data_IF_329815697994
#
_entry.id   IF_329815697994
#
_cell.length_a   1.000
_cell.length_b   1.000
_cell.length_c   1.000
_cell.angle_alpha   90.00
_cell.angle_beta   90.00
_cell.angle_gamma   90.00
#
_symmetry.space_group_name_H-M   'P 1'
#
loop_
_entity.id
_entity.type
_entity.pdbx_description
1 polymer ?
#
# COMPACT_ATOMS: atom_id res chain seq x y z
N UNK A 1 0.32 -15.73 13.73
CA UNK A 1 0.24 -16.02 11.90
C UNK A 1 0.58 -17.61 12.01
N UNK A 2 -0.29 -17.94 11.13
CA UNK A 2 0.19 -19.47 10.62
C UNK A 2 1.18 -18.81 9.37
N UNK A 3 2.34 -19.85 8.93
CA UNK A 3 3.42 -20.10 7.51
C UNK A 3 2.22 -19.91 6.44
N UNK A 4 0.57 -20.18 6.08
CA UNK A 4 0.02 -20.21 5.23
C UNK A 4 -0.48 -18.76 4.64
N UNK A 5 -0.90 -17.69 6.00
CA UNK A 5 -1.12 -16.34 5.67
C UNK A 5 -0.24 -15.75 4.85
N UNK A 6 0.81 -16.12 4.91
CA UNK A 6 2.38 -15.48 4.37
C UNK A 6 2.80 -15.21 2.88
N UNK A 7 2.09 -16.91 2.42
CA UNK A 7 2.11 -16.60 0.98
C UNK A 7 1.21 -16.71 0.32
N UNK A 8 -0.08 -16.60 0.83
CA UNK A 8 -1.60 -16.04 0.06
C UNK A 8 -1.29 -15.00 -0.35
N UNK A 9 -1.06 -14.00 0.43
CA UNK A 9 -1.24 -12.35 -0.26
C UNK A 9 -0.02 -12.11 -0.75
N UNK A 10 1.05 -12.52 -0.77
CA UNK A 10 1.65 -12.52 -1.98
C UNK A 10 1.79 -12.97 -2.89
N UNK A 11 1.45 -14.09 -2.85
CA UNK A 11 0.90 -15.13 -4.16
C UNK A 11 -0.28 -14.13 -4.97
N UNK A 12 -1.24 -13.65 -3.53
CA UNK A 12 -2.54 -13.09 -4.75
C UNK A 12 -1.84 -11.86 -4.99
N UNK A 13 -0.94 -11.13 -4.89
CA UNK A 13 -0.55 -9.84 -5.32
C UNK A 13 0.36 -9.77 -6.33
N UNK A 14 0.85 -11.11 -6.79
CA UNK A 14 2.12 -11.29 -7.68
C UNK A 14 0.95 -11.74 -8.40
N UNK A 15 0.04 -12.35 -8.50
CA UNK A 15 -1.36 -12.87 -9.37
C UNK A 15 -2.07 -11.89 -10.20
N UNK A 16 -2.17 -10.81 -9.28
CA UNK A 16 -2.91 -9.86 -9.54
C UNK A 16 -2.10 -8.85 -10.90
N UNK A 17 -0.58 -8.61 -10.41
CA UNK A 17 0.08 -7.80 -11.09
C UNK A 17 0.34 -8.70 -12.37
N UNK A 18 0.22 -10.42 -11.98
CA UNK A 18 0.70 -11.20 -13.88
C UNK A 18 -0.35 -10.99 -14.69
N UNK A 19 -1.76 -10.61 -14.10
CA UNK A 19 -3.15 -10.34 -14.47
C UNK A 19 -3.29 -8.73 -15.36
N UNK A 20 -2.26 -8.26 -15.12
CA UNK A 20 -2.69 -6.61 -15.43
C UNK A 20 -3.51 -5.92 -14.59
N UNK A 21 -3.45 -6.42 -13.28
CA UNK A 21 -4.49 -5.71 -12.82
C UNK A 21 -3.87 -4.48 -11.23
N UNK A 22 -4.55 -3.47 -11.21
CA UNK A 22 -3.73 -2.76 -10.30
C UNK A 22 -2.86 -1.57 -10.83
N UNK A 23 -2.58 -0.70 -9.99
CA UNK A 23 -1.68 0.33 -10.11
C UNK A 23 -0.02 0.24 -10.06
N UNK A 24 0.71 -0.99 -10.10
CA UNK A 24 2.09 -1.37 -9.60
C UNK A 24 3.25 -1.06 -10.86
N UNK A 25 4.26 -0.16 -10.17
CA UNK A 25 5.23 -0.03 -11.02
C UNK A 25 5.99 -1.34 -11.60
N UNK A 26 6.52 -1.57 -12.50
CA UNK A 26 7.43 -2.69 -12.52
C UNK A 26 8.11 -3.46 -11.31
N UNK A 27 8.14 -4.91 -11.59
CA UNK A 27 8.93 -5.42 -10.53
C UNK A 27 7.95 -5.09 -9.73
N UNK A 28 6.28 -4.64 -9.74
CA UNK A 28 5.96 -4.47 -7.72
C UNK A 28 6.67 -3.46 -7.61
N UNK A 29 7.55 -2.70 -7.72
CA UNK A 29 8.45 -1.47 -7.17
C UNK A 29 9.31 -2.46 -6.16
N UNK A 30 9.84 -3.68 -6.12
CA UNK A 30 10.89 -4.80 -5.57
C UNK A 30 12.35 -4.35 -6.06
N UNK A 31 12.98 -4.58 -4.97
CA UNK A 31 14.41 -4.56 -5.57
C UNK A 31 14.95 -5.84 -6.69
N UNK A 32 16.00 -6.21 -7.48
CA UNK A 32 16.03 -7.35 -8.51
C UNK A 32 15.95 -8.59 -7.40
N UNK A 33 16.55 -8.46 -6.59
CA UNK A 33 17.40 -9.68 -5.61
C UNK A 33 15.38 -10.14 -5.10
N UNK A 34 15.24 -9.24 -4.61
CA UNK A 34 13.19 -9.71 -3.97
C UNK A 34 12.49 -10.28 -5.27
N UNK A 35 12.52 -9.40 -6.09
CA UNK A 35 11.95 -10.04 -7.61
C UNK A 35 12.55 -11.25 -8.24
N UNK A 36 13.48 -11.56 -8.16
CA UNK A 36 14.07 -12.50 -8.36
C UNK A 36 13.47 -13.86 -7.84
N UNK A 37 13.08 -13.68 -6.32
CA UNK A 37 13.07 -14.60 -5.68
C UNK A 37 12.21 -14.99 -6.31
N UNK A 38 10.68 -14.44 -6.28
CA UNK A 38 9.37 -14.64 -6.77
C UNK A 38 9.06 -15.61 -7.86
N UNK A 39 10.04 -15.42 -8.94
CA UNK A 39 9.69 -16.05 -9.99
C UNK A 39 8.57 -16.08 -11.18
N UNK A 40 8.10 -14.44 -10.86
CA UNK A 40 7.21 -14.34 -11.22
C UNK A 40 7.50 -13.75 -12.81
N UNK A 41 6.32 -14.35 -13.65
CA UNK A 41 6.47 -14.29 -15.34
C UNK A 41 6.29 -12.52 -15.19
N UNK A 42 6.58 -11.87 -17.05
CA UNK A 42 7.00 -10.92 -16.70
C UNK A 42 6.45 -10.57 -18.03
N UNK A 43 5.67 -11.31 -18.57
CA UNK A 43 4.96 -11.06 -20.21
C UNK A 43 3.69 -10.39 -19.82
N UNK A 44 3.34 -9.41 -20.32
CA UNK A 44 2.14 -8.40 -20.32
C UNK A 44 2.16 -8.00 -21.42
N UNK A 45 1.01 -7.39 -21.51
CA UNK A 45 0.35 -6.29 -22.98
C UNK A 45 1.07 -5.33 -23.08
N UNK A 46 1.10 -4.58 -23.99
CA UNK A 46 1.76 -3.26 -24.33
C UNK A 46 1.39 -2.08 -23.38
N UNK A 47 0.08 -2.21 -23.23
CA UNK A 47 -0.41 -1.07 -22.73
C UNK A 47 -0.59 -1.61 -21.43
N UNK A 48 -0.41 -2.30 -20.68
CA UNK A 48 0.34 -2.95 -19.07
C UNK A 48 1.56 -2.38 -18.93
N UNK A 49 2.19 -2.55 -19.82
CA UNK A 49 3.85 -2.37 -19.51
C UNK A 49 4.16 -1.50 -19.57
N UNK A 50 3.10 -0.06 -20.35
CA UNK A 50 3.26 1.19 -20.46
C UNK A 50 2.87 1.71 -19.08
N UNK A 51 1.89 1.30 -18.48
CA UNK A 51 1.09 1.74 -17.36
C UNK A 51 2.37 1.59 -16.32
N UNK A 52 3.09 0.57 -16.22
CA UNK A 52 3.87 -0.13 -15.27
C UNK A 52 5.11 1.02 -15.22
N UNK A 53 5.80 1.45 -16.35
CA UNK A 53 6.62 2.06 -16.53
C UNK A 53 6.49 3.44 -15.89
N UNK A 54 5.14 4.32 -16.17
CA UNK A 54 4.49 5.34 -16.19
C UNK A 54 4.98 5.16 -14.65
N UNK A 55 4.17 4.61 -13.91
CA UNK A 55 4.39 4.10 -12.56
C UNK A 55 5.54 4.22 -11.66
N UNK A 56 6.40 3.36 -12.46
CA UNK A 56 8.12 3.45 -12.14
C UNK A 56 8.32 4.89 -12.04
N UNK A 57 8.45 5.41 -13.38
CA UNK A 57 9.15 7.07 -12.98
C UNK A 57 7.99 7.98 -12.21
N UNK A 58 7.10 7.67 -11.40
CA UNK A 58 6.39 8.62 -10.48
C UNK A 58 6.74 8.27 -9.45
N UNK A 59 6.88 6.81 -9.27
CA UNK A 59 7.43 6.77 -7.95
C UNK A 59 9.01 7.11 -7.85
N UNK A 60 9.78 7.01 -9.09
CA UNK A 60 11.51 7.20 -9.19
C UNK A 60 10.92 8.76 -8.06
N UNK A 61 10.86 9.75 -8.62
CA UNK A 61 10.03 10.74 -8.73
C UNK A 61 9.88 11.22 -7.39
N UNK A 62 9.46 10.42 -6.29
CA UNK A 62 8.90 10.68 -5.01
C UNK A 62 9.63 9.27 -4.14
N UNK A 63 10.93 9.26 -4.30
CA UNK A 63 11.58 7.90 -4.09
C UNK A 63 11.86 8.24 -2.72
N UNK A 64 12.24 9.45 -1.64
CA UNK A 64 12.09 9.69 -0.85
C UNK A 64 10.80 9.35 0.31
N UNK A 65 9.97 9.99 -0.39
CA UNK A 65 8.81 9.70 0.01
C UNK A 65 7.97 8.16 0.14
N UNK A 66 8.18 7.28 -0.64
CA UNK A 66 8.66 5.68 -1.09
C UNK A 66 9.14 5.10 0.44
N UNK A 67 10.66 5.48 0.24
CA UNK A 67 11.29 4.78 1.44
C UNK A 67 10.57 5.26 2.74
N UNK A 68 10.66 6.41 3.13
CA UNK A 68 10.14 6.55 3.87
C UNK A 68 8.79 6.10 4.95
N UNK A 69 8.05 5.69 3.83
CA UNK A 69 6.76 4.88 3.98
C UNK A 69 6.77 3.47 4.42
N UNK A 70 7.72 3.25 3.33
CA UNK A 70 7.76 1.83 3.65
C UNK A 70 8.89 1.62 4.73
N UNK A 71 10.07 2.42 5.58
CA UNK A 71 10.64 1.62 6.31
C UNK A 71 9.39 1.79 7.85
N UNK A 72 8.73 2.74 7.33
CA UNK A 72 7.85 3.22 8.68
C UNK A 72 6.60 1.77 8.55
N UNK A 73 6.27 1.62 7.44
CA UNK A 73 5.36 -0.10 7.14
C UNK A 73 5.74 -1.01 8.26
N UNK A 74 7.58 -1.18 7.65
CA UNK A 74 8.74 -2.09 7.74
C UNK A 74 8.36 -2.32 9.88
N UNK A 75 8.55 -1.62 9.97
CA UNK A 75 8.71 -1.06 11.48
C UNK A 75 7.14 -1.95 12.36
N UNK A 76 5.87 -2.18 11.75
CA UNK A 76 4.68 -2.57 12.02
C UNK A 76 4.08 -4.01 11.33
N UNK A 77 5.32 -4.39 10.26
CA UNK A 77 5.03 -5.62 9.60
C UNK A 77 5.40 -6.79 10.56
N UNK A 78 4.60 -7.68 10.44
CA UNK A 78 4.69 -8.87 11.47
C UNK A 78 5.98 -9.51 10.72
N UNK A 79 6.64 -10.45 11.71
CA UNK A 79 7.67 -11.03 10.76
C UNK A 79 7.22 -12.39 9.49
N UNK A 80 7.69 -12.14 8.48
CA UNK A 80 7.66 -13.23 7.64
C UNK A 80 6.55 -12.83 6.84
N UNK A 81 5.61 -11.15 6.90
CA UNK A 81 4.87 -10.55 5.67
C UNK A 81 5.58 -9.96 4.99
N UNK A 82 7.27 -9.74 4.67
CA UNK A 82 8.01 -9.64 3.57
C UNK A 82 8.06 -9.96 2.19
N UNK A 83 7.88 -9.13 1.41
CA UNK A 83 8.21 -7.81 1.23
C UNK A 83 7.09 -7.30 1.14
N UNK A 84 6.18 -6.34 2.21
CA UNK A 84 4.44 -6.09 1.63
C UNK A 84 4.80 -5.08 2.10
N UNK A 85 5.64 -4.48 3.04
CA UNK A 85 5.82 -3.26 3.26
C UNK A 85 6.44 -2.69 2.26
N UNK A 86 7.14 -3.01 1.49
CA UNK A 86 7.60 -2.26 0.08
C UNK A 86 6.91 -2.25 -1.33
N UNK A 87 5.77 -3.42 -1.23
CA UNK A 87 4.45 -3.45 -2.47
C UNK A 87 3.97 -2.47 -1.82
N UNK A 88 2.47 -2.42 -0.51
CA UNK A 88 2.44 -1.19 -0.09
C UNK A 88 2.90 -0.16 -0.02
N UNK A 89 4.07 0.47 0.09
CA UNK A 89 4.32 1.75 0.03
C UNK A 89 4.70 1.91 -1.19
N UNK A 90 4.90 1.56 -2.39
CA UNK A 90 5.24 1.65 -3.98
C UNK A 90 3.96 1.78 -4.58
N UNK A 91 2.71 0.92 -3.98
CA UNK A 91 1.31 1.15 -4.40
C UNK A 91 0.64 2.37 -3.59
N UNK A 92 0.92 2.58 -2.60
CA UNK A 92 0.27 3.77 -1.89
C UNK A 92 0.51 5.27 -2.77
N UNK A 93 1.39 5.27 -3.69
CA UNK A 93 1.91 6.40 -4.25
C UNK A 93 1.12 6.57 -5.62
N UNK A 94 -0.02 5.74 -6.50
CA UNK A 94 -0.85 5.88 -6.93
C UNK A 94 -1.54 6.42 -7.05
N UNK A 95 -2.65 6.85 -7.90
CA UNK A 95 -4.34 7.77 -7.76
C UNK A 95 -5.42 7.37 -6.88
N UNK A 96 -5.48 6.08 -7.15
CA UNK A 96 -7.00 5.88 -6.44
C UNK A 96 -7.21 5.60 -5.01
N UNK A 97 -7.93 4.47 -4.46
CA UNK A 97 -7.92 4.14 -3.94
C UNK A 97 -6.84 2.80 -3.39
N UNK A 98 -6.44 2.63 -2.25
CA UNK A 98 -5.06 1.45 -1.96
C UNK A 98 -6.02 0.20 -2.94
N UNK A 99 -6.57 -0.32 -2.48
CA UNK A 99 -7.18 -1.61 -2.97
C UNK A 99 -7.10 -1.53 -3.81
N UNK A 100 -7.76 -0.62 -5.15
CA UNK A 100 -8.05 -0.62 -6.43
C UNK A 100 -6.41 -0.38 -6.89
N UNK A 101 -5.90 0.54 -6.27
CA UNK A 101 -4.17 0.14 -7.18
C UNK A 101 -3.45 -1.28 -6.81
N UNK A 102 -4.06 -1.47 -5.73
CA UNK A 102 -3.63 -3.58 -5.85
C UNK A 102 -4.01 -3.98 -6.44
N UNK A 103 -5.43 -3.74 -7.06
CA UNK A 103 -5.90 -4.89 -8.14
C UNK A 103 -6.81 -5.75 -7.08
N UNK A 104 -7.11 -5.53 -5.63
CA UNK A 104 -8.10 -6.43 -4.59
C UNK A 104 -9.85 -5.86 -5.14
N UNK A 105 -10.57 -6.87 -5.37
CA UNK A 105 -11.66 -6.85 -5.18
C UNK A 105 -12.66 -5.96 -4.24
N UNK A 106 -12.03 -5.59 -3.29
CA UNK A 106 -12.75 -4.74 -2.73
C UNK A 106 -12.05 -3.75 -1.49
N UNK A 107 -12.74 -3.16 -0.67
CA UNK A 107 -11.98 -2.62 0.66
C UNK A 107 -12.02 -3.57 1.90
N UNK A 108 -12.52 -4.57 1.99
CA UNK A 108 -12.86 -5.35 2.85
C UNK A 108 -11.35 -6.18 2.57
N UNK A 109 -11.21 -6.87 1.44
CA UNK A 109 -10.09 -7.81 0.77
C UNK A 109 -9.08 -7.00 1.47
N UNK A 110 -8.48 -5.47 1.33
CA UNK A 110 -7.83 -4.76 1.65
C UNK A 110 -7.27 -5.00 2.79
N UNK A 111 -8.32 -5.09 3.69
CA UNK A 111 -8.57 -4.95 5.41
C UNK A 111 -8.03 -6.61 5.36
N UNK A 112 -8.66 -7.36 5.15
CA UNK A 112 -8.44 -8.78 5.32
C UNK A 112 -6.62 -8.67 5.36
N UNK A 113 -5.85 -8.10 4.44
CA UNK A 113 -4.89 -8.10 3.70
C UNK A 113 -3.79 -7.40 5.02
N UNK A 114 -4.42 -6.28 5.54
CA UNK A 114 -3.89 -5.39 6.36
C UNK A 114 -4.28 -6.13 7.68
N UNK A 115 -5.67 -6.77 8.20
CA UNK A 115 -5.20 -7.42 9.22
C UNK A 115 -4.19 -8.61 9.74
N UNK A 116 -3.70 -9.61 8.30
CA UNK A 116 -2.85 -10.02 8.25
C UNK A 116 -1.17 -9.92 8.10
N UNK A 117 -0.69 -8.70 7.64
CA UNK A 117 0.40 -8.54 7.41
C UNK A 117 0.89 -7.16 8.60
N UNK A 118 -0.41 -6.72 8.98
CA UNK A 118 -0.09 -5.36 10.08
C UNK A 118 -1.18 -5.12 10.76
N UNK A 119 -1.22 -5.97 11.59
CA UNK A 119 -2.58 -6.01 12.55
C UNK A 119 -2.52 -4.82 13.62
N UNK A 120 -1.57 -4.49 13.80
CA UNK A 120 -1.40 -2.94 14.80
C UNK A 120 -1.73 -2.03 14.17
N UNK A 121 -1.47 -1.86 12.52
CA UNK A 121 -2.20 -0.91 12.00
C UNK A 121 -3.64 -0.97 11.63
N UNK A 122 -4.14 -1.91 11.60
CA UNK A 122 -5.39 -1.79 11.89
C UNK A 122 -6.19 -1.67 12.94
N UNK A 123 -5.54 -1.89 14.07
CA UNK A 123 -5.90 -1.41 15.16
C UNK A 123 -5.67 0.12 15.73
N UNK A 124 -4.70 0.67 15.13
CA UNK A 124 -4.63 2.21 15.39
C UNK A 124 -5.80 2.77 13.95
N UNK A 125 -6.00 2.19 12.97
CA UNK A 125 -6.99 2.35 12.44
C UNK A 125 -8.46 1.96 12.49
N UNK A 126 -8.90 2.05 13.91
CA UNK A 126 -9.85 1.96 13.70
C UNK A 126 -11.17 2.09 13.85
N UNK A 127 -11.22 3.70 13.51
CA UNK A 127 -12.37 4.10 12.23
C UNK A 127 -12.58 3.87 10.99
N UNK A 128 -11.58 3.07 10.94
CA UNK A 128 -11.18 2.57 8.97
C UNK A 128 -11.55 4.10 8.19
N UNK A 129 -10.04 5.11 8.26
CA UNK A 129 -10.07 5.81 8.02
C UNK A 129 -9.35 5.28 6.10
N UNK A 130 -9.34 5.67 5.10
CA UNK A 130 -8.75 5.49 3.71
C UNK A 130 -7.41 4.87 4.12
N UNK A 131 -6.84 4.37 4.25
CA UNK A 131 -5.30 3.66 4.07
C UNK A 131 -4.49 4.33 4.08
N UNK A 132 -4.43 5.50 2.36
CA UNK A 132 -3.13 6.31 2.41
C UNK A 132 -3.16 7.29 3.68
N UNK A 133 -4.39 8.06 3.15
CA UNK A 133 -4.63 9.14 4.31
C UNK A 133 -4.16 8.63 5.41
N UNK A 134 -4.57 7.63 6.01
CA UNK A 134 -4.27 6.89 7.49
C UNK A 134 -2.49 7.14 7.51
N UNK A 135 -1.57 6.48 6.84
CA UNK A 135 -0.22 6.51 6.67
C UNK A 135 0.50 7.94 6.38
N UNK A 136 -0.43 9.03 5.61
CA UNK A 136 0.27 10.03 5.61
C UNK A 136 -0.20 10.80 7.15
N UNK A 137 -0.83 10.25 7.43
CA UNK A 137 -1.36 10.68 9.03
C UNK A 137 -0.61 10.38 10.26
N UNK A 138 -0.28 9.48 9.83
CA UNK A 138 0.94 8.66 11.37
C UNK A 138 2.28 9.09 11.20
N UNK A 139 2.88 9.45 9.34
CA UNK A 139 3.81 10.22 9.00
C UNK A 139 4.00 11.40 9.59
N UNK A 140 2.92 12.15 9.29
CA UNK A 140 3.41 13.66 9.89
C UNK A 140 3.27 13.97 11.34
N UNK A 141 2.64 13.53 12.31
CA UNK A 141 2.72 12.98 13.75
C UNK A 141 3.94 12.89 14.17
N UNK A 142 4.82 12.11 13.41
CA UNK A 142 5.89 11.19 13.78
C UNK A 142 7.23 12.38 13.80
N UNK A 143 6.75 13.28 12.46
CA UNK A 143 7.95 14.03 11.75
C UNK A 143 7.93 15.44 12.35
N UNK A 144 6.46 16.15 12.54
CA UNK A 144 6.29 17.48 12.77
C UNK A 144 5.54 17.75 14.36
N UNK A 145 5.11 16.66 14.69
CA UNK A 145 4.58 16.76 16.02
C UNK A 145 2.92 16.61 15.46
N UNK A 146 2.00 16.82 16.18
CA UNK A 146 0.89 16.96 15.50
C UNK A 146 0.56 17.58 14.16
N UNK A 147 -0.99 16.33 13.53
CA UNK A 147 -1.43 16.60 12.56
C UNK A 147 -1.97 17.96 13.05
N UNK A 148 -2.19 19.28 12.27
CA UNK A 148 -2.98 20.40 12.18
C UNK A 148 -4.29 19.89 11.25
N UNK A 149 -5.19 19.01 11.58
CA UNK A 149 -6.18 18.82 10.94
C UNK A 149 -6.66 20.47 11.88
N UNK A 150 -6.95 21.42 10.53
CA UNK A 150 -7.44 22.77 10.85
C UNK A 150 -8.74 22.80 12.26
N UNK A 151 -9.15 21.95 11.76
CA UNK A 151 -10.92 21.53 12.82
C UNK A 151 -10.22 21.11 13.87
N UNK A 152 -10.94 21.62 15.16
CA UNK A 152 -10.81 21.45 16.51
C UNK A 152 -11.32 19.90 16.75
N UNK A 153 -11.41 19.38 16.24
CA UNK A 153 -12.00 18.23 16.41
C UNK A 153 -12.17 16.98 14.50
N UNK A 154 -11.92 15.85 14.53
CA UNK A 154 -12.55 15.31 13.39
C UNK A 154 -14.03 15.22 13.15
N UNK A 155 -14.82 15.14 14.12
CA UNK A 155 -16.11 15.40 13.78
C UNK A 155 -17.02 16.67 13.50
N UNK A 156 -15.51 17.73 13.87
CA UNK A 156 -16.28 19.33 13.18
C UNK A 156 -15.46 19.43 11.60
N UNK A 157 -14.70 18.32 11.25
CA UNK A 157 -14.13 19.03 9.59
C UNK A 157 -14.68 18.68 8.70
N UNK A 158 -14.73 19.62 8.04
CA UNK A 158 -16.27 19.44 6.60
C UNK A 158 -15.29 18.45 5.90
N UNK A 159 -14.34 18.11 5.90
CA UNK A 159 -13.20 16.95 4.96
C UNK A 159 -13.73 15.85 5.35
N UNK A 160 -14.25 15.70 6.71
CA UNK A 160 -14.07 14.26 7.32
C UNK A 160 -14.84 13.45 6.69
N UNK A 161 -15.95 13.56 5.47
CA UNK A 161 -16.35 12.41 4.82
C UNK A 161 -15.16 12.48 4.28
N UNK A 162 -14.56 12.76 2.77
CA UNK A 162 -13.27 12.34 2.27
C UNK A 162 -12.05 11.77 3.00
N UNK A 163 -12.23 11.62 4.61
CA UNK A 163 -11.24 10.88 4.90
C UNK A 163 -11.52 9.26 5.70
N UNK A 164 -12.80 9.30 5.26
CA UNK A 164 -13.37 7.68 6.05
C UNK A 164 -14.49 7.21 4.62
N UNK A 165 -14.93 7.54 3.46
CA UNK A 165 -15.51 7.79 2.62
C UNK A 165 -14.93 6.49 1.78
N UNK A 166 -16.03 5.55 1.13
CA UNK A 166 -16.22 4.27 0.55
C UNK A 166 -15.95 4.48 -0.43
N UNK A 167 -16.20 5.34 -1.46
CA UNK A 167 -16.26 4.74 -3.02
C UNK A 167 -14.75 4.22 -3.73
#
# INVERSE_FOLDING_TARGET
MTLIARHYWLDRLVQLYAQGEGCYPLQMGLSDDHWLALSAHNTAPSDVVLRRTLMSELIASRKEERTQLADWLACHMLPGADPMHQIIASVSLAFNHLWQDLGLSSREELRELMTDCFPQLVEMNSENMRWKKFFYRQRCLQTEGEIICRSPSCDACCERQLCFDTY
#
